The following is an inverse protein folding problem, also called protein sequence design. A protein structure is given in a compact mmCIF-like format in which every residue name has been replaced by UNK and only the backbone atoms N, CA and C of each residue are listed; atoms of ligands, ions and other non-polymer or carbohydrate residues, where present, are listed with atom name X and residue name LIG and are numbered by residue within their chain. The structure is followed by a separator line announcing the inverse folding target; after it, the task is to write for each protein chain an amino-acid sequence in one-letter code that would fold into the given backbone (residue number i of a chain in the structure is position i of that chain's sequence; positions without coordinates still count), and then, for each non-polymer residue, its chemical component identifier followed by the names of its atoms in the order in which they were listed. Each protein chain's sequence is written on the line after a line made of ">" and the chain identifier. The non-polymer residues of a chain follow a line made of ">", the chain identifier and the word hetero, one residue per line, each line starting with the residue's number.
data_IF_846632473518
#
_entry.id   IF_846632473518
#
_cell.length_a   1.000
_cell.length_b   1.000
_cell.length_c   1.000
_cell.angle_alpha   90.00
_cell.angle_beta   90.00
_cell.angle_gamma   90.00
#
_symmetry.space_group_name_H-M   'P 1'
#
loop_
_entity.id
_entity.type
_entity.pdbx_description
1 polymer ?
#
# COMPACT_ATOMS: atom_id res chain seq x y z
N UNK A 1 -11.20 -68.75 -13.28
CA UNK A 1 -10.41 -67.63 -13.96
C UNK A 1 -11.60 -66.58 -13.48
N UNK A 2 -11.16 -65.91 -12.17
CA UNK A 2 -11.84 -64.52 -11.96
C UNK A 2 -10.47 -63.66 -11.08
N UNK A 3 -9.66 -62.96 -11.95
CA UNK A 3 -8.96 -61.86 -11.24
C UNK A 3 -9.95 -60.94 -10.42
N UNK A 4 -9.30 -61.18 -9.01
CA UNK A 4 -9.09 -59.98 -7.88
C UNK A 4 -8.42 -59.12 -8.83
N UNK A 5 -8.76 -57.77 -8.93
CA UNK A 5 -8.31 -56.46 -9.16
C UNK A 5 -7.80 -55.77 -7.87
N UNK A 6 -6.98 -55.73 -7.68
CA UNK A 6 -6.50 -54.77 -6.45
C UNK A 6 -5.96 -53.33 -6.92
N UNK A 7 -7.02 -52.96 -6.42
CA UNK A 7 -6.97 -50.72 -6.69
C UNK A 7 -6.00 -50.58 -5.56
N UNK A 8 -5.06 -50.38 -6.38
CA UNK A 8 -3.85 -49.48 -5.62
C UNK A 8 -4.71 -47.89 -5.30
N UNK A 9 -4.65 -47.93 -4.01
CA UNK A 9 -4.67 -46.48 -3.53
C UNK A 9 -3.51 -45.94 -3.58
N UNK A 10 -3.79 -45.21 -4.68
CA UNK A 10 -2.80 -43.74 -5.24
C UNK A 10 -2.39 -42.84 -3.74
N UNK A 11 -2.08 -42.89 -3.11
CA UNK A 11 -1.49 -41.51 -2.41
C UNK A 11 -2.24 -40.49 -2.15
N UNK A 12 -3.52 -40.18 -1.88
CA UNK A 12 -3.78 -38.71 -1.50
C UNK A 12 -2.70 -38.04 -0.86
N UNK A 13 -1.95 -36.91 -1.26
CA UNK A 13 -1.16 -36.01 -0.22
C UNK A 13 -1.52 -35.55 0.43
N UNK A 14 -1.14 -35.62 1.96
CA UNK A 14 -1.75 -34.78 2.82
C UNK A 14 -2.13 -33.17 2.31
N UNK A 15 -3.62 -32.65 2.79
CA UNK A 15 -3.52 -30.95 2.29
C UNK A 15 -2.74 -30.16 2.61
N UNK A 16 -2.23 -29.55 1.75
CA UNK A 16 -1.22 -28.41 1.63
C UNK A 16 -2.41 -27.11 2.49
N UNK A 17 -1.42 -26.34 3.37
CA UNK A 17 -2.26 -24.63 3.09
C UNK A 17 -1.09 -23.86 2.80
N UNK A 18 -2.03 -22.99 2.61
CA UNK A 18 -1.07 -21.57 1.85
C UNK A 18 -1.39 -20.05 2.98
N UNK A 19 -0.47 -19.87 3.40
CA UNK A 19 -1.11 -18.48 4.41
C UNK A 19 -0.17 -17.15 3.41
N UNK A 20 -1.52 -16.11 3.57
CA UNK A 20 -0.59 -15.06 2.97
C UNK A 20 -0.18 -13.90 4.15
N UNK A 21 0.03 -13.22 4.53
CA UNK A 21 -0.20 -12.04 5.34
C UNK A 21 0.64 -10.82 4.67
N UNK A 22 0.14 -9.46 5.66
CA UNK A 22 1.57 -8.49 5.67
C UNK A 22 2.10 -7.50 6.56
N UNK A 23 2.62 -7.03 6.75
CA UNK A 23 3.29 -6.16 8.13
C UNK A 23 4.36 -5.20 7.66
N UNK A 24 4.82 -4.48 8.59
CA UNK A 24 5.08 -3.21 8.41
C UNK A 24 6.66 -3.80 9.22
N UNK A 25 8.11 -3.54 8.56
CA UNK A 25 9.22 -3.77 8.92
C UNK A 25 9.83 -2.88 9.92
N UNK A 26 10.58 -3.09 11.10
CA UNK A 26 11.10 -2.46 12.10
C UNK A 26 11.99 -1.42 11.28
N UNK A 27 11.41 0.59 11.54
CA UNK A 27 12.41 1.22 11.09
C UNK A 27 14.22 0.60 11.05
N UNK A 28 15.09 0.83 10.58
CA UNK A 28 16.36 0.75 10.02
C UNK A 28 16.52 -0.57 9.97
N UNK A 29 15.48 -1.45 9.29
CA UNK A 29 15.55 -2.67 8.77
C UNK A 29 16.39 -2.84 7.28
N UNK A 30 17.02 -3.21 6.43
CA UNK A 30 17.93 -2.66 5.23
C UNK A 30 17.96 -3.99 4.64
N UNK A 31 17.62 -3.83 3.36
CA UNK A 31 16.87 -4.92 2.27
C UNK A 31 18.65 -6.26 2.45
N UNK A 32 19.56 -6.03 2.86
CA UNK A 32 21.17 -6.46 2.91
C UNK A 32 20.31 -7.50 4.62
N UNK A 33 20.01 -7.04 5.27
CA UNK A 33 19.35 -7.37 6.59
C UNK A 33 18.42 -8.58 6.14
N UNK A 34 17.49 -8.37 4.93
CA UNK A 34 15.93 -9.03 4.92
C UNK A 34 16.73 -9.94 4.03
N UNK A 35 17.83 -9.74 3.31
CA UNK A 35 18.31 -10.75 2.96
C UNK A 35 18.94 -11.92 3.68
N UNK A 36 19.61 -11.49 4.77
CA UNK A 36 20.27 -12.63 5.86
C UNK A 36 19.28 -13.65 6.46
N UNK A 37 18.46 -12.69 6.93
CA UNK A 37 16.93 -13.37 7.01
C UNK A 37 16.56 -14.31 6.32
N UNK A 38 16.03 -14.24 4.70
CA UNK A 38 15.58 -14.59 3.82
C UNK A 38 16.84 -15.81 4.09
N UNK A 39 18.14 -15.95 4.01
CA UNK A 39 18.93 -16.93 4.19
C UNK A 39 18.86 -17.99 5.07
N UNK A 40 18.64 -18.06 6.22
CA UNK A 40 17.91 -18.43 7.58
C UNK A 40 16.68 -18.92 7.49
N UNK A 41 15.61 -17.85 6.93
CA UNK A 41 14.53 -18.94 6.74
C UNK A 41 14.30 -20.02 5.85
N UNK A 42 15.39 -20.03 4.80
CA UNK A 42 15.57 -21.17 3.48
C UNK A 42 16.03 -22.46 4.36
N UNK A 43 17.05 -22.52 5.17
CA UNK A 43 17.44 -23.65 6.18
C UNK A 43 16.46 -24.31 6.98
N UNK A 44 15.63 -23.45 7.93
CA UNK A 44 14.55 -23.44 8.32
C UNK A 44 13.20 -24.47 7.62
N UNK A 45 12.79 -23.65 6.79
CA UNK A 45 12.35 -23.99 5.77
C UNK A 45 12.26 -25.40 5.12
N UNK A 46 13.13 -25.84 4.69
CA UNK A 46 13.60 -26.61 3.92
C UNK A 46 13.10 -28.14 5.31
N UNK A 47 13.68 -28.15 6.06
CA UNK A 47 13.98 -28.90 7.20
C UNK A 47 11.99 -29.64 7.57
N UNK A 48 10.72 -28.38 7.57
CA UNK A 48 10.05 -28.38 7.48
C UNK A 48 8.90 -28.65 6.58
N UNK A 49 9.64 -28.59 4.94
CA UNK A 49 8.74 -28.73 3.87
C UNK A 49 7.85 -27.97 3.70
N UNK A 50 8.40 -25.99 4.16
CA UNK A 50 7.77 -24.73 3.99
C UNK A 50 8.34 -24.08 2.78
N UNK A 51 7.69 -23.57 1.54
CA UNK A 51 8.18 -23.06 0.65
C UNK A 51 6.87 -21.72 0.64
N UNK A 52 7.62 -20.83 -0.08
CA UNK A 52 7.05 -19.33 -0.41
C UNK A 52 8.49 -18.47 -1.11
N UNK A 53 7.53 -17.39 -0.73
CA UNK A 53 8.15 -15.64 -1.05
C UNK A 53 8.35 -14.75 -0.33
N UNK A 54 8.73 -14.04 0.71
CA UNK A 54 9.03 -12.75 0.84
C UNK A 54 9.18 -11.61 -0.25
N UNK A 55 7.83 -10.79 -0.42
CA UNK A 55 8.07 -9.64 -0.69
C UNK A 55 8.91 -8.67 0.28
N UNK A 56 9.43 -7.45 -0.01
CA UNK A 56 9.50 -6.36 0.32
C UNK A 56 10.01 -5.26 -0.47
N UNK A 57 8.80 -4.26 -0.24
CA UNK A 57 8.98 -2.78 -0.25
C UNK A 57 8.33 -2.03 0.18
N UNK A 58 8.96 -0.32 -0.06
CA UNK A 58 8.63 0.68 1.07
C UNK A 58 8.28 0.25 2.74
N UNK A 59 8.97 -0.15 3.32
CA UNK A 59 9.03 -1.26 4.52
C UNK A 59 7.77 -1.74 4.68
N UNK A 60 7.32 -2.44 3.95
CA UNK A 60 6.55 -3.38 4.13
C UNK A 60 7.41 -4.68 3.43
N UNK A 61 6.53 -5.90 4.55
CA UNK A 61 6.59 -7.12 4.17
C UNK A 61 5.15 -7.79 3.48
N UNK A 62 5.33 -9.11 2.58
CA UNK A 62 4.00 -9.51 1.75
C UNK A 62 5.08 -11.31 1.69
N UNK A 63 4.35 -12.10 2.17
CA UNK A 63 4.89 -12.82 2.36
C UNK A 63 3.65 -14.12 2.36
N UNK A 64 4.07 -14.78 1.10
CA UNK A 64 3.44 -16.25 0.72
C UNK A 64 4.41 -17.57 1.88
N UNK A 65 3.34 -18.46 2.77
CA UNK A 65 3.43 -19.46 3.02
C UNK A 65 2.96 -20.81 2.78
N UNK A 66 3.56 -21.89 2.02
CA UNK A 66 3.13 -23.24 1.55
C UNK A 66 3.89 -24.41 1.77
N UNK A 67 2.63 -25.28 2.49
CA UNK A 67 3.44 -26.55 2.86
C UNK A 67 2.23 -27.61 3.75
N UNK A 68 2.82 -28.00 4.70
CA UNK A 68 1.91 -29.28 5.50
C UNK A 68 1.27 -28.09 7.00
N UNK A 69 -0.28 -28.44 6.49
CA UNK A 69 -0.93 -27.31 8.22
C UNK A 69 0.10 -26.71 9.18
N UNK A 70 0.39 -28.22 9.76
CA UNK A 70 0.92 -27.86 11.15
C UNK A 70 2.72 -27.33 10.71
N UNK A 71 3.37 -27.60 9.21
CA UNK A 71 4.65 -27.31 9.26
C UNK A 71 4.34 -24.95 9.35
N UNK A 72 3.44 -24.83 8.51
CA UNK A 72 3.15 -23.46 8.16
C UNK A 72 2.63 -22.96 9.38
N UNK A 73 1.57 -23.52 10.29
CA UNK A 73 1.39 -23.15 11.75
C UNK A 73 2.62 -22.73 12.74
N UNK A 74 3.55 -23.23 12.51
CA UNK A 74 4.70 -23.54 13.09
C UNK A 74 5.65 -22.35 12.67
N UNK A 75 5.96 -21.98 11.38
CA UNK A 75 6.67 -21.22 11.30
C UNK A 75 5.78 -19.52 11.30
N UNK A 76 4.28 -19.74 10.94
CA UNK A 76 3.80 -18.83 11.29
C UNK A 76 3.90 -17.99 12.77
N UNK A 77 3.75 -19.19 13.63
CA UNK A 77 4.23 -18.98 14.94
C UNK A 77 5.07 -18.68 15.72
N UNK A 78 6.33 -18.75 14.80
CA UNK A 78 7.13 -17.83 14.72
C UNK A 78 7.49 -16.44 14.69
N UNK A 79 7.18 -15.90 13.08
CA UNK A 79 6.85 -15.24 12.52
C UNK A 79 5.96 -13.96 13.56
N UNK A 80 4.92 -14.58 13.88
CA UNK A 80 3.77 -13.45 14.52
C UNK A 80 4.62 -13.09 15.98
N UNK A 81 5.76 -13.86 16.38
CA UNK A 81 6.35 -12.96 17.90
C UNK A 81 7.81 -12.22 17.31
N UNK A 82 7.86 -11.71 15.89
CA UNK A 82 9.23 -11.47 15.49
C UNK A 82 9.33 -9.99 15.68
N UNK A 83 10.38 -9.37 16.84
CA UNK A 83 10.57 -8.29 16.92
C UNK A 83 10.96 -7.12 15.77
N UNK A 84 11.43 -8.21 14.78
CA UNK A 84 11.70 -7.62 13.74
C UNK A 84 10.55 -6.79 12.27
N UNK A 85 9.32 -7.34 12.33
CA UNK A 85 8.22 -6.49 12.24
C UNK A 85 7.37 -6.16 13.23
N UNK A 86 5.74 -5.40 12.84
CA UNK A 86 4.37 -5.35 13.29
C UNK A 86 3.31 -4.78 12.51
N UNK A 87 2.34 -4.92 13.15
CA UNK A 87 1.19 -4.59 12.35
C UNK A 87 0.62 -5.86 11.36
N UNK A 88 1.42 -7.13 11.63
CA UNK A 88 0.55 -8.40 11.26
C UNK A 88 -0.53 -8.65 10.87
N UNK A 89 -1.27 -8.55 9.87
CA UNK A 89 -2.10 -8.93 8.83
C UNK A 89 -2.29 -10.05 8.09
N UNK A 90 -3.25 -11.00 8.37
CA UNK A 90 -3.09 -12.11 7.53
C UNK A 90 -4.50 -11.86 6.34
N UNK A 91 -3.98 -12.12 5.27
CA UNK A 91 -4.56 -11.06 4.25
C UNK A 91 -5.18 -13.03 3.57
N UNK A 92 -4.79 -14.33 3.69
CA UNK A 92 -5.64 -15.16 3.46
C UNK A 92 -5.11 -16.23 4.08
N UNK A 93 -5.70 -17.26 4.18
CA UNK A 93 -5.50 -18.64 4.62
C UNK A 93 -6.17 -19.89 3.56
N UNK A 94 -5.55 -20.33 2.89
CA UNK A 94 -6.55 -21.37 1.52
C UNK A 94 -5.72 -22.84 2.07
N UNK A 95 -6.42 -23.54 1.58
CA UNK A 95 -5.54 -25.09 1.01
C UNK A 95 -5.98 -24.98 -0.28
N UNK A 96 -4.71 -25.60 -0.62
CA UNK A 96 -4.18 -25.73 -1.40
C UNK A 96 -4.03 -27.26 -2.08
N UNK A 97 -4.06 -27.52 -2.96
CA UNK A 97 -3.82 -28.97 -3.90
C UNK A 97 -2.55 -29.14 -4.82
N UNK A 98 -1.89 -27.98 -4.70
CA UNK A 98 0.23 -28.21 -5.21
C UNK A 98 0.36 -26.43 -4.13
N UNK A 99 1.59 -26.84 -4.75
CA UNK A 99 2.72 -25.69 -4.08
C UNK A 99 2.40 -25.17 -5.34
N UNK A 100 2.67 -23.64 -4.92
CA UNK A 100 2.61 -22.08 -5.82
C UNK A 100 3.55 -21.95 -6.66
N UNK A 101 4.92 -22.28 -5.36
CA UNK A 101 6.13 -21.80 -5.66
C UNK A 101 7.39 -23.06 -5.61
N UNK A 102 7.20 -23.73 -6.08
CA UNK A 102 7.98 -24.98 -6.49
C UNK A 102 8.89 -25.25 -5.27
N UNK A 103 10.19 -24.97 -5.54
CA UNK A 103 11.10 -25.70 -4.06
C UNK A 103 11.66 -24.25 -3.48
N UNK A 104 11.01 -22.82 -3.85
CA UNK A 104 11.50 -22.25 -3.17
C UNK A 104 11.18 -22.00 -1.84
N UNK A 105 12.28 -22.35 -1.14
CA UNK A 105 11.76 -22.76 0.52
C UNK A 105 11.91 -21.35 1.19
N UNK A 106 12.73 -20.46 0.62
CA UNK A 106 11.87 -18.88 1.01
C UNK A 106 12.97 -17.93 -0.11
N UNK A 107 12.21 -17.43 -0.78
CA UNK A 107 12.75 -16.58 -1.93
C UNK A 107 12.70 -15.28 -1.68
N UNK A 108 13.48 -14.28 -1.82
CA UNK A 108 13.38 -12.81 -1.45
C UNK A 108 13.17 -12.12 -3.02
N UNK A 109 12.01 -11.28 -2.99
CA UNK A 109 11.73 -10.37 -4.17
C UNK A 109 11.62 -8.93 -3.59
N UNK A 110 11.90 -7.67 -4.18
CA UNK A 110 11.97 -6.64 -3.90
C UNK A 110 11.24 -5.92 -5.16
N UNK A 111 11.07 -3.94 -4.79
CA UNK A 111 11.32 -3.31 -5.93
C UNK A 111 12.43 -2.94 -6.31
N UNK A 112 12.42 -2.35 -7.71
CA UNK A 112 13.74 -1.66 -8.20
C UNK A 112 13.98 -0.57 -7.41
N UNK A 113 13.86 0.40 -6.37
CA UNK A 113 13.86 1.34 -5.40
C UNK A 113 15.10 0.53 -4.82
N UNK A 114 14.42 -0.46 -3.56
CA UNK A 114 15.22 -1.52 -2.82
C UNK A 114 16.21 -2.35 -3.07
N UNK A 115 16.05 -2.52 -4.14
CA UNK A 115 16.98 -2.90 -4.97
C UNK A 115 18.58 -2.28 -5.25
N UNK A 116 18.35 -1.12 -5.48
CA UNK A 116 19.32 -0.18 -4.97
C UNK A 116 20.14 -0.24 -4.00
N UNK A 117 19.88 -1.26 -2.79
CA UNK A 117 20.56 -0.86 -1.52
C UNK A 117 21.41 -2.24 -1.79
N UNK A 118 21.08 -3.18 -2.15
CA UNK A 118 21.66 -4.07 -2.77
C UNK A 118 23.65 -3.90 -3.60
N UNK A 119 24.03 -5.01 -3.16
CA UNK A 119 25.42 -5.02 -3.93
C UNK A 119 25.14 -5.79 -5.89
N UNK A 120 25.77 -5.50 -6.18
CA UNK A 120 25.78 -6.63 -7.70
C UNK A 120 25.66 -7.88 -7.57
N UNK A 121 26.14 -9.02 -6.52
CA UNK A 121 26.34 -10.14 -6.37
C UNK A 121 25.11 -10.21 -5.43
N UNK A 122 24.63 -9.79 -4.55
CA UNK A 122 23.57 -9.91 -4.01
C UNK A 122 21.92 -9.61 -4.85
N UNK A 123 22.53 -9.09 -5.51
CA UNK A 123 21.40 -8.66 -6.95
C UNK A 123 20.58 -10.15 -7.82
N UNK A 124 21.68 -10.52 -7.76
CA UNK A 124 21.70 -12.19 -8.80
C UNK A 124 20.71 -13.06 -7.98
N UNK A 125 20.37 -12.79 -6.35
CA UNK A 125 19.61 -13.80 -5.75
C UNK A 125 18.15 -13.20 -5.36
N UNK A 126 18.06 -11.84 -6.00
CA UNK A 126 16.74 -11.39 -5.43
C UNK A 126 15.78 -11.14 -6.72
N UNK A 127 14.70 -11.24 -6.83
CA UNK A 127 14.00 -11.05 -7.96
C UNK A 127 13.71 -9.92 -7.54
N UNK A 128 13.39 -8.59 -8.41
CA UNK A 128 13.34 -7.70 -8.68
C UNK A 128 11.93 -7.68 -9.67
N UNK A 129 10.86 -6.75 -8.90
CA UNK A 129 9.22 -6.50 -9.60
C UNK A 129 9.88 -4.89 -9.88
N UNK A 130 9.50 -4.47 -11.07
CA UNK A 130 9.50 -2.73 -11.58
C UNK A 130 7.82 -2.51 -10.87
N UNK A 131 7.75 -1.56 -10.26
CA UNK A 131 6.88 -0.84 -9.34
C UNK A 131 6.12 -0.77 -10.27
N UNK A 132 6.57 0.36 -11.07
CA UNK A 132 5.21 0.61 -12.27
C UNK A 132 4.24 -0.04 -13.19
N UNK A 133 5.23 -1.49 -13.27
CA UNK A 133 4.53 -2.21 -13.98
C UNK A 133 3.30 -3.14 -12.97
N UNK A 134 3.45 -2.60 -11.35
CA UNK A 134 2.47 -3.43 -10.84
C UNK A 134 1.16 -2.30 -11.09
N UNK A 135 -0.23 -2.98 -10.87
CA UNK A 135 -1.67 -2.14 -10.74
C UNK A 135 -1.74 -1.54 -9.58
N UNK A 136 -2.60 -0.57 -9.47
CA UNK A 136 -3.28 0.23 -8.32
C UNK A 136 -1.78 0.44 -7.70
N UNK A 137 -2.07 0.35 -6.02
CA UNK A 137 -1.13 0.78 -5.23
C UNK A 137 -0.08 -0.39 -5.37
N UNK A 138 0.60 -0.46 -6.37
CA UNK A 138 1.74 -1.57 -6.28
C UNK A 138 1.22 -2.63 -5.52
N UNK A 139 2.12 -3.50 -3.93
CA UNK A 139 2.11 -4.76 -3.18
C UNK A 139 0.99 -4.10 -2.11
N UNK A 140 0.56 -2.85 -2.43
CA UNK A 140 -0.03 -2.29 -0.81
C UNK A 140 -1.62 -2.71 -1.46
N UNK A 141 -2.10 -2.53 -2.77
CA UNK A 141 -3.10 -3.48 -2.81
C UNK A 141 -4.07 -4.56 -3.32
N UNK A 142 -4.91 -5.02 -2.81
CA UNK A 142 -5.59 -6.61 -2.77
C UNK A 142 -5.05 -6.88 -4.84
N UNK A 143 -5.30 -6.03 -5.14
CA UNK A 143 -4.97 -6.17 -6.91
C UNK A 143 -3.65 -6.57 -7.54
N UNK A 144 -2.63 -5.66 -6.68
CA UNK A 144 -1.35 -5.43 -6.85
C UNK A 144 -0.59 -6.56 -6.23
N UNK A 145 -1.37 -7.34 -4.98
CA UNK A 145 -0.91 -8.53 -4.13
C UNK A 145 -1.00 -9.68 -5.01
N UNK A 146 -2.47 -9.87 -5.63
CA UNK A 146 -2.61 -10.57 -6.74
C UNK A 146 -1.46 -10.68 -7.96
N UNK A 147 -1.27 -9.90 -8.20
CA UNK A 147 -0.49 -9.56 -9.52
C UNK A 147 0.84 -9.97 -9.23
N UNK A 148 1.72 -9.39 -8.18
CA UNK A 148 3.14 -9.76 -7.59
C UNK A 148 3.12 -11.37 -7.23
N UNK A 149 2.34 -12.26 -6.40
CA UNK A 149 1.62 -13.48 -6.76
C UNK A 149 1.97 -13.99 -7.97
N UNK A 150 0.91 -13.57 -9.08
CA UNK A 150 0.98 -14.54 -10.22
C UNK A 150 2.22 -13.97 -10.55
N UNK A 151 2.92 -12.96 -10.45
CA UNK A 151 4.43 -12.87 -11.33
C UNK A 151 5.21 -14.01 -10.82
N UNK A 152 5.29 -13.89 -9.60
CA UNK A 152 6.23 -15.01 -8.94
C UNK A 152 6.06 -16.65 -8.69
N UNK A 153 4.92 -16.61 -9.04
CA UNK A 153 4.81 -17.78 -9.48
C UNK A 153 4.56 -18.12 -10.75
N UNK A 154 4.47 -16.95 -12.15
CA UNK A 154 5.22 -17.62 -13.10
C UNK A 154 6.43 -17.96 -13.69
N UNK A 155 7.23 -16.78 -13.09
CA UNK A 155 8.50 -16.98 -12.22
C UNK A 155 9.26 -18.27 -11.69
N UNK A 156 8.89 -18.62 -11.03
CA UNK A 156 8.81 -20.10 -10.41
C UNK A 156 8.35 -21.18 -11.11
N UNK A 157 7.70 -21.05 -11.81
CA UNK A 157 7.31 -21.99 -13.13
C UNK A 157 8.22 -22.29 -14.02
N UNK A 158 8.61 -21.03 -14.43
CA UNK A 158 9.47 -20.90 -15.63
C UNK A 158 11.04 -21.43 -15.66
N UNK A 159 11.73 -20.42 -14.69
CA UNK A 159 13.20 -21.25 -14.45
C UNK A 159 13.60 -21.30 -13.04
N UNK A 160 14.30 -22.29 -12.44
CA UNK A 160 14.79 -21.79 -10.77
C UNK A 160 15.90 -21.05 -11.43
N UNK A 161 16.58 -20.17 -10.12
CA UNK A 161 17.22 -19.46 -9.82
C UNK A 161 18.69 -20.19 -10.57
N UNK A 162 19.41 -19.40 -11.57
CA UNK A 162 20.61 -19.60 -11.93
C UNK A 162 21.87 -20.21 -10.77
N UNK A 163 22.17 -21.29 -10.10
CA UNK A 163 23.05 -22.07 -9.32
C UNK A 163 24.19 -21.42 -9.79
N UNK A 164 25.40 -21.35 -9.51
CA UNK A 164 26.58 -21.04 -10.24
C UNK A 164 27.42 -20.19 -11.48
N UNK A 165 27.90 -19.29 -10.93
CA UNK A 165 28.33 -17.46 -11.22
C UNK A 165 29.54 -18.65 -12.29
N UNK A 166 29.41 -19.15 -13.32
CA UNK A 166 30.36 -19.31 -13.85
C UNK A 166 31.07 -18.29 -15.31
N UNK A 167 32.07 -17.81 -15.22
CA UNK A 167 31.90 -16.15 -15.61
C UNK A 167 31.69 -16.21 -17.04
N UNK A 168 31.00 -14.89 -17.55
CA UNK A 168 31.21 -13.96 -18.75
C UNK A 168 29.87 -14.14 -19.25
N UNK A 169 28.76 -13.18 -19.16
CA UNK A 169 28.01 -12.29 -19.64
C UNK A 169 27.76 -11.13 -18.68
N UNK A 170 28.31 -9.98 -19.24
CA UNK A 170 27.68 -8.64 -19.20
C UNK A 170 26.52 -8.23 -19.68
N UNK A 171 25.42 -8.01 -18.52
CA UNK A 171 23.77 -7.85 -18.99
C UNK A 171 22.95 -8.84 -18.61
N UNK A 172 22.84 -9.39 -17.85
CA UNK A 172 21.34 -9.77 -17.41
C UNK A 172 20.73 -9.87 -16.28
N UNK A 173 20.65 -9.24 -15.30
CA UNK A 173 19.84 -8.57 -14.25
C UNK A 173 18.45 -8.88 -14.23
N UNK A 174 17.74 -9.85 -14.03
CA UNK A 174 16.43 -9.67 -14.46
C UNK A 174 15.40 -9.11 -14.21
N UNK A 175 15.58 -7.97 -14.49
CA UNK A 175 14.32 -7.46 -14.24
C UNK A 175 13.33 -8.05 -15.15
N UNK A 176 12.05 -8.70 -14.40
CA UNK A 176 11.02 -8.75 -15.78
C UNK A 176 9.41 -8.23 -15.25
N UNK A 177 9.71 -7.41 -16.65
CA UNK A 177 9.10 -6.49 -16.70
C UNK A 177 7.10 -6.76 -16.29
N UNK A 178 6.65 -6.79 -15.67
CA UNK A 178 4.88 -7.15 -15.95
C UNK A 178 4.45 -5.86 -16.96
N UNK A 179 4.14 -6.87 -18.05
CA UNK A 179 2.93 -6.27 -18.96
C UNK A 179 1.37 -5.98 -18.51
N UNK A 180 1.76 -4.92 -18.12
CA UNK A 180 0.07 -4.49 -17.37
C UNK A 180 -0.46 -2.98 -18.31
N UNK A 181 -0.18 -3.33 -19.69
CA UNK A 181 -0.65 -1.94 -20.42
C UNK A 181 -2.38 -1.91 -20.82
N UNK A 182 -3.02 -3.15 -21.07
CA UNK A 182 -4.30 -3.73 -21.32
C UNK A 182 -5.27 -3.24 -20.16
N UNK A 183 -4.69 -3.75 -18.90
CA UNK A 183 -5.25 -3.65 -17.28
C UNK A 183 -5.73 -2.44 -16.66
N UNK A 184 -4.61 -1.33 -17.56
CA UNK A 184 -5.07 0.27 -17.14
C UNK A 184 -5.89 0.63 -17.39
N UNK A 185 -6.50 0.56 -18.57
CA UNK A 185 -7.51 1.55 -19.42
C UNK A 185 -8.36 0.94 -18.53
N UNK A 186 -8.83 -0.39 -18.51
CA UNK A 186 -9.82 -1.03 -17.85
C UNK A 186 -10.18 -0.60 -16.44
N UNK A 187 -9.17 -0.73 -15.79
CA UNK A 187 -9.62 -0.37 -14.57
C UNK A 187 -9.20 0.98 -14.20
N UNK A 188 -8.90 1.77 -15.28
CA UNK A 188 -9.83 3.66 -15.16
C UNK A 188 -10.94 3.88 -15.53
N UNK A 189 -11.56 2.83 -16.66
CA UNK A 189 -13.08 2.79 -16.74
C UNK A 189 -13.40 2.41 -15.14
N UNK A 190 -13.42 0.93 -14.94
CA UNK A 190 -14.29 0.40 -13.10
C UNK A 190 -14.30 1.71 -12.29
N UNK A 191 -12.84 2.84 -12.05
CA UNK A 191 -12.49 3.58 -11.39
C UNK A 191 -13.25 4.59 -11.80
N UNK A 192 -13.81 5.10 -12.75
CA UNK A 192 -14.69 6.68 -13.46
C UNK A 192 -16.11 5.82 -13.19
N UNK A 193 -16.57 4.70 -13.57
CA UNK A 193 -18.07 4.25 -13.07
C UNK A 193 -18.39 3.96 -11.60
N UNK A 194 -17.22 3.49 -10.51
CA UNK A 194 -17.43 3.67 -8.87
C UNK A 194 -17.59 5.10 -8.88
N UNK A 195 -16.57 6.17 -9.21
CA UNK A 195 -16.78 7.37 -8.76
C UNK A 195 -17.96 7.46 -9.26
N UNK A 196 -18.84 7.63 -9.99
CA UNK A 196 -20.08 8.11 -10.83
C UNK A 196 -21.15 7.36 -10.01
N UNK A 197 -20.94 5.85 -9.46
CA UNK A 197 -22.20 5.79 -8.52
C UNK A 197 -22.08 6.22 -7.17
N UNK A 198 -20.79 6.68 -6.83
CA UNK A 198 -20.55 7.23 -5.27
C UNK A 198 -20.84 8.63 -5.21
N UNK A 199 -20.58 9.46 -6.68
CA UNK A 199 -21.63 10.67 -6.54
C UNK A 199 -22.76 10.76 -6.71
N UNK A 200 -23.41 9.79 -7.17
CA UNK A 200 -24.72 9.52 -7.44
C UNK A 200 -25.39 9.54 -5.63
N UNK A 201 -24.83 8.30 -5.24
CA UNK A 201 -25.36 8.15 -3.31
C UNK A 201 -24.75 9.44 -3.08
N UNK A 202 -23.91 10.26 -3.10
CA UNK A 202 -23.59 11.15 -2.08
C UNK A 202 -24.12 12.83 -2.40
N UNK A 203 -24.49 13.07 -3.89
CA UNK A 203 -25.75 14.16 -3.99
C UNK A 203 -26.69 14.15 -3.99
N UNK A 204 -27.13 12.54 -4.05
CA UNK A 204 -28.41 12.14 -3.87
C UNK A 204 -29.09 13.15 -2.62
N UNK A 205 -30.34 12.57 -2.03
CA UNK A 205 -31.33 13.38 -1.62
C UNK A 205 -31.27 12.96 0.23
N UNK A 206 -30.56 11.98 0.75
CA UNK A 206 -30.11 11.81 2.12
C UNK A 206 -28.59 10.46 2.13
N UNK A 207 -27.66 11.63 1.98
CA UNK A 207 -26.37 10.99 1.97
C UNK A 207 -25.82 10.36 3.14
N UNK A 208 -26.44 11.00 4.53
CA UNK A 208 -26.36 10.61 5.65
C UNK A 208 -27.18 9.55 6.23
N UNK A 209 -28.12 9.42 5.33
CA UNK A 209 -29.21 7.72 5.23
C UNK A 209 -28.30 6.41 4.95
N UNK A 210 -27.16 6.57 3.76
CA UNK A 210 -26.42 6.00 2.99
C UNK A 210 -25.83 5.28 2.97
N UNK A 211 -24.98 5.73 4.58
CA UNK A 211 -23.59 5.32 4.95
C UNK A 211 -23.25 3.92 4.51
N UNK A 212 -24.31 2.90 4.36
CA UNK A 212 -23.76 1.54 4.45
C UNK A 212 -23.49 1.77 2.83
N UNK A 213 -24.06 1.82 2.22
CA UNK A 213 -24.16 2.20 0.72
C UNK A 213 -22.63 2.61 0.18
N UNK A 214 -22.53 3.84 0.26
CA UNK A 214 -21.42 4.78 0.48
C UNK A 214 -20.01 3.61 1.27
N UNK A 215 -20.30 3.12 1.98
CA UNK A 215 -19.21 2.53 2.71
C UNK A 215 -18.59 1.22 2.05
N UNK A 216 -20.07 0.31 1.51
CA UNK A 216 -19.79 -0.27 0.52
C UNK A 216 -19.07 -0.22 -0.70
N UNK A 217 -19.67 0.96 -1.41
CA UNK A 217 -18.51 1.59 -2.89
C UNK A 217 -16.95 1.41 -2.45
N UNK A 218 -16.71 1.93 -1.21
CA UNK A 218 -15.27 2.25 -0.51
C UNK A 218 -14.49 0.16 -0.41
N UNK A 219 -15.40 -0.44 -0.12
CA UNK A 219 -14.62 -1.26 0.83
C UNK A 219 -14.87 -2.54 -0.57
N UNK A 220 -15.55 -2.18 -1.33
CA UNK A 220 -15.40 -3.23 -2.88
C UNK A 220 -14.62 -2.31 -4.23
N UNK A 221 -13.90 -1.48 -3.56
CA UNK A 221 -13.26 -1.22 -4.21
C UNK A 221 -11.75 -1.38 -3.83
N UNK A 222 -11.54 -1.20 -2.38
CA UNK A 222 -10.06 -1.74 -1.74
C UNK A 222 -10.00 -1.20 -0.24
N UNK A 223 -9.43 -2.52 0.78
CA UNK A 223 -9.59 -2.35 2.25
C UNK A 223 -8.65 -0.94 2.23
N UNK A 224 -7.48 -0.42 1.64
CA UNK A 224 -6.38 0.28 2.47
C UNK A 224 -6.68 2.17 2.64
N UNK A 225 -6.30 2.56 2.94
CA UNK A 225 -6.53 4.10 2.81
C UNK A 225 -5.73 4.88 1.64
N UNK A 226 -5.11 4.23 1.27
CA UNK A 226 -4.73 4.35 -0.24
C UNK A 226 -6.15 4.39 -1.67
N UNK A 227 -6.55 2.61 -1.43
CA UNK A 227 -7.72 2.66 -2.08
C UNK A 227 -8.71 3.69 -1.67
N UNK A 228 -9.26 4.30 -0.92
CA UNK A 228 -10.00 5.32 -0.18
C UNK A 228 -9.59 6.73 -0.86
N UNK A 229 -8.25 6.79 -0.79
CA UNK A 229 -7.97 8.20 -1.64
C UNK A 229 -8.03 8.12 -3.13
N UNK A 230 -7.72 7.49 -3.60
CA UNK A 230 -8.31 6.97 -5.11
C UNK A 230 -9.67 7.30 -5.87
N UNK A 231 -10.37 6.28 -4.80
CA UNK A 231 -11.75 6.53 -5.30
C UNK A 231 -12.43 7.71 -4.70
N UNK A 232 -11.63 8.92 -3.64
CA UNK A 232 -12.19 10.00 -3.13
C UNK A 232 -11.45 11.06 -4.29
N UNK A 233 -10.26 10.67 -4.76
CA UNK A 233 -9.98 11.80 -6.04
C UNK A 233 -10.54 11.29 -7.19
N UNK A 234 -11.11 10.18 -7.25
CA UNK A 234 -11.37 9.80 -8.80
C UNK A 234 -13.13 11.14 -8.55
N UNK A 235 -13.81 10.98 -7.02
CA UNK A 235 -14.96 11.18 -6.54
C UNK A 235 -14.92 12.68 -7.19
N UNK A 236 -13.42 13.51 -6.20
CA UNK A 236 -13.46 14.80 -6.31
C UNK A 236 -13.13 15.54 -8.12
N UNK A 237 -12.95 14.71 -8.75
CA UNK A 237 -12.80 15.35 -10.22
C UNK A 237 -14.21 14.94 -10.32
N UNK A 238 -15.42 14.08 -10.82
CA UNK A 238 -16.29 14.27 -10.54
C UNK A 238 -17.49 14.99 -10.27
N UNK A 239 -17.31 15.32 -8.95
CA UNK A 239 -17.57 16.10 -8.12
C UNK A 239 -17.27 17.96 -9.28
N UNK A 240 -15.75 18.05 -8.81
CA UNK A 240 -15.89 19.21 -9.88
C UNK A 240 -16.58 19.40 -11.28
N UNK A 241 -16.42 18.92 -11.78
CA UNK A 241 -17.20 18.41 -12.93
C UNK A 241 -18.43 18.60 -12.98
N UNK A 242 -19.47 18.26 -12.27
CA UNK A 242 -20.76 18.89 -11.98
C UNK A 242 -21.00 19.73 -11.66
N UNK A 243 -19.97 20.18 -10.83
CA UNK A 243 -19.70 21.79 -9.98
C UNK A 243 -19.40 22.74 -11.31
N UNK A 244 -18.93 22.58 -12.60
CA UNK A 244 -19.04 23.25 -13.43
C UNK A 244 -20.54 23.37 -14.21
N UNK A 245 -21.05 22.81 -14.13
CA UNK A 245 -22.58 22.54 -15.44
C UNK A 245 -23.43 23.74 -14.04
N UNK A 246 -24.69 24.23 -15.12
CA UNK A 246 -25.57 25.45 -14.80
C UNK A 246 -26.44 24.58 -13.62
N UNK A 247 -27.20 23.42 -13.98
CA UNK A 247 -27.69 22.58 -12.81
C UNK A 247 -26.71 21.79 -11.80
N UNK A 248 -25.76 22.47 -11.13
CA UNK A 248 -24.58 22.28 -10.86
C UNK A 248 -25.32 21.61 -8.99
N UNK A 249 -24.29 21.19 -8.31
CA UNK A 249 -24.83 20.71 -6.76
C UNK A 249 -25.14 21.65 -6.16
N UNK A 250 -25.72 22.00 -5.13
CA UNK A 250 -25.65 23.00 -4.01
C UNK A 250 -24.69 22.91 -3.47
N UNK A 251 -24.51 23.97 -2.59
CA UNK A 251 -23.16 23.88 -1.50
C UNK A 251 -23.92 23.27 -0.13
N UNK A 252 -25.24 23.08 0.17
CA UNK A 252 -25.62 21.87 0.97
C UNK A 252 -25.48 20.80 0.77
N UNK A 253 -25.83 20.25 -1.01
CA UNK A 253 -25.29 18.77 -0.96
C UNK A 253 -23.77 18.24 -0.91
N UNK A 254 -23.08 19.34 -1.51
CA UNK A 254 -21.56 19.40 -0.99
C UNK A 254 -21.36 19.56 0.23
N UNK A 255 -21.96 19.80 0.88
CA UNK A 255 -21.27 19.99 2.28
C UNK A 255 -22.09 18.40 3.10
N UNK A 256 -23.39 18.09 2.53
CA UNK A 256 -23.88 16.73 3.22
C UNK A 256 -22.94 15.68 2.42
N UNK A 257 -22.46 15.65 1.71
CA UNK A 257 -21.40 14.39 0.85
C UNK A 257 -20.36 14.42 1.44
N UNK A 258 -19.66 15.94 2.26
CA UNK A 258 -18.19 15.82 2.68
C UNK A 258 -18.81 15.35 4.03
N UNK A 259 -19.35 15.62 4.83
CA UNK A 259 -19.87 14.71 6.30
C UNK A 259 -19.77 13.68 6.42
N UNK A 260 -20.93 13.06 4.95
CA UNK A 260 -21.19 11.28 4.92
C UNK A 260 -19.66 11.00 4.95
N UNK A 261 -18.48 11.35 3.56
CA UNK A 261 -17.23 10.76 3.91
C UNK A 261 -16.11 11.02 5.04
N UNK A 262 -16.89 12.04 5.50
CA UNK A 262 -15.79 11.59 6.48
C UNK A 262 -16.46 10.55 7.97
N UNK A 263 -17.69 10.60 7.86
CA UNK A 263 -18.07 9.60 8.92
C UNK A 263 -17.58 8.12 8.38
N UNK A 264 -17.38 8.06 7.02
CA UNK A 264 -17.48 6.58 6.38
C UNK A 264 -15.62 6.55 6.45
N UNK A 265 -14.85 7.38 6.38
CA UNK A 265 -13.50 7.51 6.37
C UNK A 265 -13.16 6.99 7.49
N UNK A 266 -13.85 7.63 9.09
CA UNK A 266 -13.55 7.13 10.11
C UNK A 266 -14.14 5.73 10.79
N UNK A 267 -15.19 5.22 10.22
CA UNK A 267 -15.23 3.62 10.03
C UNK A 267 -14.53 2.86 9.92
N UNK A 268 -13.99 3.38 8.68
CA UNK A 268 -13.30 2.57 7.55
C UNK A 268 -11.52 2.39 8.00
N UNK A 269 -11.02 3.50 8.71
CA UNK A 269 -9.88 3.81 8.76
C UNK A 269 -9.78 4.75 10.06
N UNK A 270 -8.84 3.93 11.33
CA UNK A 270 -8.60 4.67 12.37
C UNK A 270 -7.26 3.64 13.20
N UNK A 271 -6.76 3.62 12.21
CA UNK A 271 -5.32 3.05 12.51
C UNK A 271 -4.86 3.50 13.99
N UNK A 272 -4.37 2.79 15.23
CA UNK A 272 -3.71 3.39 15.86
C UNK A 272 -1.95 3.98 15.64
N UNK A 273 -1.54 4.79 16.29
CA UNK A 273 -0.59 5.16 15.72
C UNK A 273 0.82 4.43 16.14
N UNK A 274 1.62 4.23 15.18
CA UNK A 274 2.35 2.93 15.13
C UNK A 274 3.50 2.89 16.60
N UNK A 275 3.74 1.64 17.41
CA UNK A 275 4.65 2.08 18.14
C UNK A 275 6.11 2.28 18.41
N UNK A 276 6.37 1.60 16.86
CA UNK A 276 7.77 1.15 15.99
C UNK A 276 7.64 1.99 15.25
N UNK A 277 7.77 3.84 14.99
CA UNK A 277 7.49 4.14 13.91
C UNK A 277 8.74 4.18 12.91
N UNK A 278 8.85 4.53 11.43
CA UNK A 278 10.16 5.49 10.54
C UNK A 278 10.52 6.27 10.88
N UNK A 279 9.66 7.56 11.67
CA UNK A 279 9.54 8.89 12.41
C UNK A 279 8.87 9.37 12.53
N UNK A 280 8.67 10.91 13.00
CA UNK A 280 7.31 11.30 12.85
C UNK A 280 7.30 12.30 12.00
N UNK A 281 5.65 12.47 11.73
CA UNK A 281 5.22 13.34 10.28
C UNK A 281 3.67 14.38 10.80
N UNK A 282 4.11 15.69 10.66
CA UNK A 282 2.58 16.67 10.98
C UNK A 282 2.13 16.24 9.54
N UNK A 283 0.86 16.17 9.45
CA UNK A 283 0.09 16.35 8.14
C UNK A 283 -0.61 17.74 9.17
N UNK A 284 -0.52 18.95 8.09
CA UNK A 284 -1.95 20.15 8.56
C UNK A 284 -2.46 19.84 6.76
N UNK A 285 -4.04 20.43 6.95
CA UNK A 285 -4.78 21.18 6.13
C UNK A 285 -3.93 22.71 6.15
N UNK A 286 -4.40 22.84 4.81
CA UNK A 286 -4.00 24.46 4.66
C UNK A 286 -4.85 25.32 5.62
N UNK A 287 -4.29 26.47 6.41
CA UNK A 287 -5.03 27.03 7.45
C UNK A 287 -6.16 28.16 6.86
N UNK A 288 -7.32 27.80 7.92
CA UNK A 288 -8.73 28.48 7.57
C UNK A 288 -9.36 27.57 6.97
N UNK A 289 -9.15 26.17 6.15
CA UNK A 289 -9.56 25.49 5.40
C UNK A 289 -11.07 24.73 6.19
N UNK A 290 -11.96 24.74 5.65
CA UNK A 290 -13.29 23.77 6.53
C UNK A 290 -13.15 22.45 6.49
N UNK A 291 -12.52 22.14 5.43
CA UNK A 291 -12.74 20.74 4.27
C UNK A 291 -11.29 19.85 4.58
N UNK A 292 -11.23 19.26 6.09
CA UNK A 292 -9.99 18.45 6.23
C UNK A 292 -10.10 16.77 6.37
N UNK A 293 -10.73 16.78 4.81
CA UNK A 293 -10.76 14.85 4.77
C UNK A 293 -9.78 14.54 4.14
N UNK A 294 -8.63 15.23 3.19
CA UNK A 294 -7.55 15.38 2.56
C UNK A 294 -6.49 15.07 3.35
N UNK A 295 -6.58 16.00 4.67
CA UNK A 295 -5.21 15.87 5.58
C UNK A 295 -5.45 14.80 6.32
N UNK A 296 -6.66 14.19 6.88
CA UNK A 296 -6.80 13.16 7.29
C UNK A 296 -6.74 11.84 6.61
N UNK A 297 -7.53 11.60 5.57
CA UNK A 297 -7.00 10.30 4.52
C UNK A 297 -5.38 9.91 4.42
N UNK A 298 -4.43 11.36 4.68
CA UNK A 298 -3.26 11.68 3.98
C UNK A 298 -2.74 11.00 5.80
N UNK A 299 -2.67 11.35 6.48
CA UNK A 299 -2.40 10.96 7.77
C UNK A 299 -2.92 9.43 8.16
N UNK A 300 -3.99 8.99 8.07
CA UNK A 300 -4.22 7.36 7.54
C UNK A 300 -2.86 6.37 6.67
N UNK A 301 -2.80 7.10 5.85
CA UNK A 301 -2.12 6.74 5.03
C UNK A 301 -0.49 6.44 5.34
N UNK A 302 -0.27 7.52 5.83
CA UNK A 302 1.40 7.74 6.64
C UNK A 302 1.21 6.42 7.85
N UNK A 303 0.07 6.68 8.31
CA UNK A 303 -0.31 5.40 9.83
C UNK A 303 0.08 3.92 9.33
N UNK A 304 -0.34 4.11 7.90
CA UNK A 304 -0.81 2.10 7.16
C UNK A 304 0.69 2.12 6.53
N UNK A 305 1.56 2.70 6.37
CA UNK A 305 3.16 3.12 6.22
C UNK A 305 4.05 3.07 7.33
N UNK A 306 4.12 3.06 8.52
CA UNK A 306 4.58 2.92 9.71
C UNK A 306 4.91 4.25 10.27
N UNK A 307 4.79 5.42 9.59
CA UNK A 307 5.15 6.66 10.23
C UNK A 307 4.12 7.48 11.20
N UNK A 308 4.62 7.80 12.64
CA UNK A 308 4.14 8.63 13.81
C UNK A 308 3.45 9.91 12.96
N UNK A 309 2.02 10.43 13.03
CA UNK A 309 1.45 10.73 12.46
C UNK A 309 0.56 12.13 13.04
N UNK A 310 0.89 13.04 13.13
CA UNK A 310 0.22 13.84 14.05
C UNK A 310 -0.77 15.19 13.02
N UNK A 311 -2.10 14.94 13.16
CA UNK A 311 -2.99 15.66 11.99
C UNK A 311 -3.31 16.64 12.76
N UNK A 312 -3.12 17.91 11.88
CA UNK A 312 -3.30 19.34 12.48
C UNK A 312 -4.66 20.18 11.54
N UNK A 313 -5.20 21.27 12.39
CA UNK A 313 -6.10 21.38 11.46
C UNK A 313 -6.27 23.04 12.11
N UNK A 314 -5.72 23.67 11.41
CA UNK A 314 -5.08 25.38 12.07
C UNK A 314 -6.11 26.20 11.78
N UNK A 315 -6.47 27.33 11.88
CA UNK A 315 -7.01 28.16 11.61
C UNK A 315 -6.20 29.20 10.90
N UNK A 316 -4.93 29.37 11.60
CA UNK A 316 -4.39 30.57 11.15
C UNK A 316 -2.32 30.03 10.65
N UNK A 317 -2.06 31.18 9.93
CA UNK A 317 -0.79 30.40 9.18
C UNK A 317 0.04 30.63 10.88
N UNK A 318 -0.44 31.62 11.87
CA UNK A 318 0.88 31.66 12.77
C UNK A 318 0.31 30.25 13.93
N UNK A 319 -0.77 30.25 13.82
CA UNK A 319 -1.05 28.80 14.70
C UNK A 319 -0.60 27.29 14.24
N UNK A 320 -0.26 27.49 12.70
CA UNK A 320 0.70 26.46 12.45
C UNK A 320 1.79 26.59 12.52
N UNK A 321 2.31 27.70 12.44
CA UNK A 321 3.82 27.77 12.52
C UNK A 321 4.26 27.48 14.46
N UNK A 322 3.74 28.04 15.17
CA UNK A 322 3.58 27.86 16.60
C UNK A 322 3.48 26.38 17.21
N UNK A 323 2.95 25.60 16.32
CA UNK A 323 2.26 24.21 16.74
C UNK A 323 3.50 23.76 16.01
N UNK A 324 4.16 23.83 14.61
CA UNK A 324 5.25 23.33 14.01
C UNK A 324 6.93 23.61 15.17
N UNK A 325 6.92 25.04 15.56
CA UNK A 325 7.38 24.67 16.38
C UNK A 325 7.66 24.14 17.95
N UNK A 326 6.43 23.89 18.37
CA UNK A 326 6.72 22.96 19.53
C UNK A 326 6.34 21.37 19.26
N UNK A 327 6.42 21.11 18.10
CA UNK A 327 6.37 19.67 17.59
C UNK A 327 7.82 19.07 17.30
N UNK A 328 8.38 18.14 17.79
CA UNK A 328 9.53 17.28 17.21
C UNK A 328 9.33 17.31 15.72
N UNK A 329 8.91 17.23 14.82
CA UNK A 329 8.63 16.79 13.71
C UNK A 329 9.36 17.65 12.81
N UNK A 330 10.33 17.02 11.90
CA UNK A 330 10.98 17.74 10.69
C UNK A 330 10.45 16.98 9.26
N UNK A 331 9.17 16.85 9.29
CA UNK A 331 8.43 16.80 8.54
C UNK A 331 6.98 17.02 8.29
N UNK A 332 6.64 18.14 7.36
CA UNK A 332 5.14 18.88 7.37
C UNK A 332 4.54 18.12 5.81
N UNK A 333 3.65 17.38 6.29
CA UNK A 333 2.88 17.42 4.59
C UNK A 333 1.63 18.62 4.38
N UNK A 334 1.65 19.26 3.86
CA UNK A 334 1.05 20.04 3.57
C UNK A 334 -0.47 19.38 2.83
N UNK A 335 -1.53 19.33 2.97
CA UNK A 335 -3.07 18.23 2.22
C UNK A 335 -3.33 19.42 1.51
N UNK A 336 -2.97 19.70 0.24
CA UNK A 336 -4.51 20.53 -0.52
C UNK A 336 -5.85 20.14 -1.01
N UNK A 337 -6.61 20.93 -0.70
CA UNK A 337 -8.24 20.57 -1.20
C UNK A 337 -8.51 19.98 -2.54
N UNK A 338 -8.99 19.39 -3.10
CA UNK A 338 -8.93 18.63 -4.25
C UNK A 338 -10.41 19.46 -5.24
N UNK A 339 -11.52 20.37 -3.97
CA UNK A 339 -12.69 20.94 -4.51
C UNK A 339 -12.63 22.62 -4.41
N UNK A 340 -11.67 22.91 -4.02
CA UNK A 340 -10.91 24.48 -4.32
C UNK A 340 -9.73 25.10 -4.45
N UNK A 341 -9.48 24.64 -5.54
CA UNK A 341 -7.86 24.80 -6.09
C UNK A 341 -7.39 25.82 -6.17
N UNK A 342 -8.45 26.77 -6.96
CA UNK A 342 -7.85 28.06 -7.53
C UNK A 342 -7.22 28.99 -6.01
N UNK A 343 -8.34 29.54 -5.13
CA UNK A 343 -7.54 30.29 -3.83
C UNK A 343 -6.94 29.36 -3.21
N UNK A 344 -6.49 28.03 -2.71
CA UNK A 344 -5.45 27.29 -2.36
C UNK A 344 -4.17 27.79 -2.48
N UNK A 345 -4.16 27.51 -4.29
CA UNK A 345 -2.66 27.19 -4.77
C UNK A 345 -1.92 28.76 -3.89
N UNK A 346 -1.69 30.12 -4.44
CA UNK A 346 -1.67 31.17 -4.00
C UNK A 346 -1.52 31.64 -2.48
N UNK A 347 -2.09 30.91 -2.01
CA UNK A 347 -2.17 30.66 -0.20
C UNK A 347 -1.26 29.81 0.41
N UNK A 348 -1.11 28.71 -0.22
CA UNK A 348 0.16 27.67 0.09
C UNK A 348 1.12 28.20 -0.17
N UNK A 349 1.32 28.71 -1.63
CA UNK A 349 2.55 28.96 -2.18
C UNK A 349 3.40 30.02 -0.90
N UNK A 350 2.50 30.83 -0.65
CA UNK A 350 2.94 32.27 0.23
C UNK A 350 2.81 31.33 1.95
N UNK A 351 2.49 30.63 2.08
CA UNK A 351 2.65 30.09 3.45
C UNK A 351 4.17 29.02 3.09
N UNK A 352 4.35 28.62 2.37
CA UNK A 352 5.47 27.40 2.29
C UNK A 352 6.90 28.67 1.99
N UNK A 353 6.54 30.05 1.45
CA UNK A 353 7.60 30.68 1.52
C UNK A 353 7.90 31.04 2.90
N UNK A 354 7.02 31.44 3.78
CA UNK A 354 7.09 31.91 4.90
C UNK A 354 7.58 31.11 5.52
N UNK A 355 7.22 29.62 6.14
CA UNK A 355 7.79 28.43 6.54
C UNK A 355 9.41 28.46 5.96
N UNK A 356 9.64 28.20 4.96
CA UNK A 356 10.63 28.06 4.31
C UNK A 356 12.00 29.33 5.13
N UNK A 357 11.04 30.65 5.12
CA UNK A 357 11.92 31.56 6.06
C UNK A 357 12.18 31.72 7.63
N UNK A 358 10.93 30.83 7.99
CA UNK A 358 11.14 30.81 9.48
C UNK A 358 12.65 30.11 10.26
N UNK A 359 13.38 30.94 10.69
CA UNK A 359 14.86 30.46 11.15
C UNK A 359 14.85 29.42 12.41
N UNK A 360 13.27 29.42 12.73
CA UNK A 360 13.25 27.91 14.09
C UNK A 360 12.53 26.75 13.04
N UNK A 361 12.10 27.25 12.16
CA UNK A 361 11.59 26.01 11.19
C UNK A 361 13.14 25.53 10.23
N UNK A 362 14.09 26.09 10.02
CA UNK A 362 15.13 25.91 8.77
C UNK A 362 15.49 24.14 8.12
N UNK A 363 15.03 23.36 9.53
CA UNK A 363 15.22 22.14 9.41
C UNK A 363 14.10 21.36 8.54
N UNK A 364 13.07 21.85 8.43
CA UNK A 364 11.28 21.72 8.14
C UNK A 364 11.65 21.47 6.77
N UNK A 365 11.04 19.39 6.36
CA UNK A 365 11.07 19.28 4.65
C UNK A 365 9.10 19.70 4.86
N UNK A 366 9.37 19.81 3.71
CA UNK A 366 7.85 20.68 3.33
C UNK A 366 6.96 19.63 2.02
N UNK A 367 6.39 18.73 2.39
CA UNK A 367 5.63 17.93 1.05
C UNK A 367 4.25 18.36 0.85
N UNK A 368 4.09 18.81 -0.47
CA UNK A 368 2.88 19.24 -0.69
C UNK A 368 1.71 18.20 -1.36
N UNK A 369 0.47 17.84 -1.08
CA UNK A 369 -0.26 16.66 -1.96
C UNK A 369 -0.81 17.66 -2.61
N UNK A 370 -1.85 16.95 -3.86
CA UNK A 370 -2.38 17.75 -4.77
C UNK A 370 -1.93 18.06 -6.01
N UNK A 371 -2.62 19.05 -6.81
CA UNK A 371 -2.04 19.37 -8.19
C UNK A 371 -0.97 20.05 -7.86
N UNK A 372 -0.69 21.09 -7.00
CA UNK A 372 0.82 21.57 -7.03
C UNK A 372 2.11 21.01 -7.13
N UNK A 373 1.96 19.65 -6.62
CA UNK A 373 2.90 18.57 -6.89
C UNK A 373 2.91 18.12 -8.08
N UNK A 374 1.75 18.45 -8.89
CA UNK A 374 2.14 18.64 -10.62
C UNK A 374 2.57 19.22 -11.49
N UNK A 375 2.64 20.66 -11.05
CA UNK A 375 3.41 21.36 -11.90
C UNK A 375 4.86 21.08 -12.22
N UNK A 376 5.50 21.35 -13.24
CA UNK A 376 6.64 21.35 -13.65
C UNK A 376 7.22 22.86 -12.85
N UNK A 377 8.03 22.20 -12.49
CA UNK A 377 9.44 23.39 -11.61
C UNK A 377 9.69 24.62 -12.73
#
# INVERSE_FOLDING_TARGET
>A
MTQGTKRSVSGAGSPLTCWCYRSLALPGLTLPDILRLTEQAQRGNERLGVTGVLFFSAGRFLQWLEGPAKAVETVMAQILRDGRHSGIEILSQETVTRRRFGDWHMQLSCTEDEAAQLSQGERGEVIVVDPAALPGDGAASNEGIFAVRRFLSDVSDTQGLPQGAGQGTQGNVTSLALRAVPQRVAQRVLLADRAAALTTLLLGPNPLGQLDAIEAQFRDHGPSPTDFARLYEAYAEALTERMAQEDGPSIMQVGLAAAALQLVLRRLHHLPDPQKSHGAVTVAAAPGETRFLEATISGEMLRAAGWSTQVLYPQTDDELVERLKQSETRTLVLAASVLDPAHHDAHLERLIARLAADPGLARLRIVVSGRLATRPA
#
